data_IF_044560774617
#
_entry.id   IF_044560774617
#
_cell.length_a   1.000
_cell.length_b   1.000
_cell.length_c   1.000
_cell.angle_alpha   90.00
_cell.angle_beta   90.00
_cell.angle_gamma   90.00
#
_symmetry.space_group_name_H-M   'P 1'
#
loop_
_entity.id
_entity.type
_entity.pdbx_description
1 polymer ?
#
# COMPACT_ATOMS: atom_id res chain seq x y z
N UNK A 1 5.92 -26.45 57.42
CA UNK A 1 5.13 -25.78 56.41
C UNK A 1 5.22 -23.76 55.77
N UNK A 2 6.56 -23.40 56.10
CA UNK A 2 7.03 -22.02 55.70
C UNK A 2 7.79 -22.37 54.36
N UNK A 3 8.74 -23.53 54.02
CA UNK A 3 9.40 -23.87 52.78
C UNK A 3 8.71 -23.75 51.60
N UNK A 4 7.70 -24.49 51.83
CA UNK A 4 6.35 -24.60 50.32
C UNK A 4 6.11 -23.37 50.00
N UNK A 5 5.03 -22.65 50.81
CA UNK A 5 4.98 -21.31 50.32
C UNK A 5 6.09 -20.50 49.59
N UNK A 6 7.34 -20.08 50.20
CA UNK A 6 8.47 -19.78 49.11
C UNK A 6 8.55 -20.35 48.07
N UNK A 7 8.69 -21.86 47.71
CA UNK A 7 8.76 -22.42 46.62
C UNK A 7 7.47 -22.47 45.91
N UNK A 8 6.57 -21.95 46.19
CA UNK A 8 5.25 -21.63 45.33
C UNK A 8 5.38 -20.05 44.28
N UNK A 9 5.60 -19.33 45.91
CA UNK A 9 6.19 -17.55 45.13
C UNK A 9 7.01 -17.26 44.16
N UNK A 10 8.66 -18.32 45.01
CA UNK A 10 9.47 -18.35 43.69
C UNK A 10 8.91 -18.76 42.12
N UNK A 11 8.60 -19.97 42.14
CA UNK A 11 7.39 -20.29 40.61
C UNK A 11 6.76 -19.55 40.34
N UNK A 12 5.95 -18.67 41.34
CA UNK A 12 4.94 -17.90 40.31
C UNK A 12 5.90 -16.50 40.21
N UNK A 13 6.58 -15.79 40.95
CA UNK A 13 7.54 -15.48 39.88
C UNK A 13 8.83 -15.39 38.89
N UNK A 14 9.27 -16.76 39.10
CA UNK A 14 9.65 -17.30 37.34
C UNK A 14 8.59 -17.05 36.46
N UNK A 15 7.75 -17.59 36.71
CA UNK A 15 6.39 -17.94 35.69
C UNK A 15 6.08 -16.49 34.96
N UNK A 16 5.72 -15.25 36.16
CA UNK A 16 5.61 -14.07 35.52
C UNK A 16 6.59 -13.30 35.00
N UNK A 17 7.91 -13.72 35.65
CA UNK A 17 8.95 -13.01 34.21
C UNK A 17 9.08 -13.39 33.11
N UNK A 18 8.74 -14.82 32.86
CA UNK A 18 9.04 -16.17 31.76
C UNK A 18 7.90 -15.13 30.49
N UNK A 19 6.82 -14.76 31.27
CA UNK A 19 5.67 -14.38 30.21
C UNK A 19 5.83 -13.08 29.80
N UNK A 20 6.10 -12.41 31.12
CA UNK A 20 7.04 -10.61 30.78
C UNK A 20 7.82 -10.61 29.53
N UNK A 21 8.78 -11.57 29.77
CA UNK A 21 10.22 -11.46 28.28
C UNK A 21 9.59 -11.95 27.59
N UNK A 22 8.81 -13.18 27.35
CA UNK A 22 7.90 -13.91 25.90
C UNK A 22 7.38 -12.63 25.23
N UNK A 23 6.17 -11.76 26.28
CA UNK A 23 5.84 -10.65 25.30
C UNK A 23 6.70 -9.90 24.59
N UNK A 24 7.67 -9.25 25.66
CA UNK A 24 8.43 -8.22 25.53
C UNK A 24 9.63 -8.60 23.97
N UNK A 25 9.89 -9.82 23.89
CA UNK A 25 10.13 -10.46 22.69
C UNK A 25 9.47 -10.77 21.85
N UNK A 26 8.14 -11.26 21.95
CA UNK A 26 6.93 -10.77 21.01
C UNK A 26 6.88 -9.48 20.16
N UNK A 27 6.73 -8.55 21.01
CA UNK A 27 6.56 -6.91 20.94
C UNK A 27 7.58 -6.35 19.89
N UNK A 28 8.77 -6.93 20.82
CA UNK A 28 10.02 -6.58 19.93
C UNK A 28 10.23 -6.60 18.16
N UNK A 29 9.91 -8.73 18.26
CA UNK A 29 10.00 -8.98 16.54
C UNK A 29 8.81 -8.20 16.25
N UNK A 30 7.86 -8.04 16.83
CA UNK A 30 6.19 -7.61 16.25
C UNK A 30 6.75 -5.98 15.76
N UNK A 31 7.99 -5.03 15.99
CA UNK A 31 7.96 -3.97 15.64
C UNK A 31 8.62 -4.23 14.23
N UNK A 32 8.35 -5.03 12.84
CA UNK A 32 8.67 -4.53 11.88
C UNK A 32 8.26 -3.55 11.60
N UNK A 33 8.73 -2.80 10.86
CA UNK A 33 7.90 -1.18 10.65
C UNK A 33 6.69 -2.05 9.24
N UNK A 34 6.08 -1.23 9.77
CA UNK A 34 4.95 -1.74 8.23
C UNK A 34 5.44 -1.56 7.32
N UNK A 35 5.48 -2.85 6.60
CA UNK A 35 6.16 -2.29 4.74
C UNK A 35 5.04 -1.41 4.82
N UNK A 36 5.96 -0.08 4.43
CA UNK A 36 5.40 0.96 3.38
C UNK A 36 5.11 0.15 2.29
N UNK A 37 3.82 0.14 2.03
CA UNK A 37 3.45 -0.71 0.66
C UNK A 37 4.48 -0.09 -0.83
N UNK A 38 5.16 -0.97 -0.72
CA UNK A 38 6.50 -0.36 -1.42
C UNK A 38 5.56 0.12 -2.96
N UNK A 39 5.85 1.14 -3.64
CA UNK A 39 5.15 1.21 -4.64
C UNK A 39 5.45 0.68 -6.07
N UNK A 40 6.06 -0.28 -6.02
CA UNK A 40 6.84 -0.93 -7.17
C UNK A 40 6.14 -1.58 -8.56
N UNK A 41 5.19 -1.36 -8.49
CA UNK A 41 4.32 -1.26 -9.87
C UNK A 41 3.31 -0.26 -10.02
N UNK A 42 3.94 0.88 -9.62
CA UNK A 42 3.40 2.11 -10.43
C UNK A 42 4.72 2.44 -11.24
N UNK A 43 4.67 2.74 -12.51
CA UNK A 43 5.39 3.70 -13.20
C UNK A 43 5.35 4.97 -13.06
N UNK A 44 4.62 5.37 -12.10
CA UNK A 44 4.79 6.78 -12.16
C UNK A 44 4.81 7.47 -10.68
N UNK A 45 5.68 8.45 -10.69
CA UNK A 45 5.85 9.27 -9.36
C UNK A 45 4.65 9.77 -8.75
N UNK A 46 4.11 9.16 -7.72
CA UNK A 46 3.22 9.67 -6.72
C UNK A 46 3.29 11.25 -6.49
N UNK A 47 3.13 12.28 -6.79
CA UNK A 47 3.12 13.79 -6.82
C UNK A 47 1.87 14.38 -5.69
N UNK A 48 2.28 14.83 -4.71
CA UNK A 48 0.83 15.38 -3.61
C UNK A 48 0.29 16.34 -4.59
N UNK A 49 -0.67 15.69 -5.55
CA UNK A 49 -2.34 16.98 -5.80
C UNK A 49 -2.68 17.26 -4.75
N UNK A 50 -3.32 18.65 -4.86
CA UNK A 50 -4.67 18.59 -3.92
C UNK A 50 -5.89 18.02 -4.40
N UNK A 51 -6.16 16.93 -3.32
CA UNK A 51 -6.92 15.79 -3.38
C UNK A 51 -8.02 16.06 -3.81
N UNK A 52 -8.80 17.29 -3.85
CA UNK A 52 -10.11 17.86 -3.80
C UNK A 52 -10.34 18.22 -5.00
N UNK A 53 -9.32 18.49 -6.07
CA UNK A 53 -9.84 18.62 -7.60
C UNK A 53 -8.69 18.31 -8.39
N UNK A 54 -9.26 17.35 -9.58
CA UNK A 54 -8.20 17.26 -10.30
C UNK A 54 -8.30 17.79 -11.59
N UNK A 55 -8.37 18.90 -11.79
CA UNK A 55 -7.65 19.28 -13.23
C UNK A 55 -7.30 19.09 -14.32
N UNK A 56 -7.20 18.24 -14.42
CA UNK A 56 -6.83 18.02 -15.32
C UNK A 56 -6.89 17.60 -17.07
N UNK A 57 -5.57 18.65 -17.28
CA UNK A 57 -5.72 19.63 -19.10
C UNK A 57 -3.95 19.37 -19.39
N UNK A 58 -4.14 18.67 -20.24
CA UNK A 58 -2.85 18.41 -21.49
C UNK A 58 -3.61 18.46 -22.71
N UNK A 59 -2.21 19.61 -23.39
CA UNK A 59 -2.57 19.68 -24.54
C UNK A 59 -1.71 19.16 -25.58
N UNK A 60 -0.72 18.38 -24.77
CA UNK A 60 0.03 17.71 -25.79
C UNK A 60 -0.39 16.16 -24.91
N UNK A 61 -0.30 14.43 -25.62
CA UNK A 61 -0.83 13.60 -25.21
C UNK A 61 0.35 12.84 -24.59
N UNK A 62 0.09 12.16 -23.49
CA UNK A 62 1.50 11.68 -23.15
C UNK A 62 1.14 10.55 -22.12
N UNK A 63 0.28 9.72 -22.93
CA UNK A 63 -0.49 8.47 -22.87
C UNK A 63 0.50 7.23 -21.86
N UNK A 64 -0.51 6.86 -21.28
CA UNK A 64 -0.06 5.47 -20.07
C UNK A 64 -1.06 4.57 -20.08
N UNK A 65 -0.74 3.42 -19.73
CA UNK A 65 -1.56 2.22 -19.83
C UNK A 65 -1.61 2.06 -17.85
N UNK A 66 -2.94 2.25 -17.15
CA UNK A 66 -3.45 2.00 -16.12
C UNK A 66 -3.52 0.24 -15.82
N UNK A 67 -3.64 -0.13 -14.64
CA UNK A 67 -3.55 -1.76 -14.60
C UNK A 67 -4.76 -2.20 -15.02
N UNK A 68 -5.71 -0.85 -15.36
CA UNK A 68 -7.55 -1.28 -15.85
C UNK A 68 -7.27 -1.76 -16.80
N UNK A 69 -6.14 -1.73 -17.48
CA UNK A 69 -6.36 -1.98 -19.09
C UNK A 69 -6.94 -0.16 -19.75
N UNK A 70 -6.58 0.53 -18.69
CA UNK A 70 -7.27 1.52 -19.44
C UNK A 70 -6.73 2.79 -20.23
N UNK A 71 -6.39 3.51 -21.10
CA UNK A 71 -5.07 4.53 -21.87
C UNK A 71 -5.75 5.83 -21.28
N UNK A 72 -5.01 6.28 -20.23
CA UNK A 72 -5.14 7.38 -19.88
C UNK A 72 -3.99 8.60 -20.43
N UNK A 73 -5.04 9.83 -21.11
CA UNK A 73 -3.87 10.43 -21.99
C UNK A 73 -3.45 11.64 -21.89
N UNK A 74 -3.24 12.23 -20.35
CA UNK A 74 -2.76 12.84 -19.93
C UNK A 74 -1.48 12.56 -18.80
N UNK A 75 -1.49 11.10 -19.29
CA UNK A 75 -0.43 10.61 -18.66
C UNK A 75 -0.73 10.43 -16.69
N UNK A 76 0.60 10.60 -16.21
CA UNK A 76 0.45 9.94 -14.62
C UNK A 76 -0.46 10.54 -13.96
N UNK A 77 -0.60 11.78 -14.19
CA UNK A 77 -1.77 12.71 -13.11
C UNK A 77 -3.15 12.13 -13.63
N UNK A 78 -3.39 12.06 -14.72
CA UNK A 78 -5.01 11.45 -15.43
C UNK A 78 -5.39 9.99 -14.62
N UNK A 79 -3.94 9.12 -14.53
CA UNK A 79 -4.24 7.69 -13.79
C UNK A 79 -3.98 7.92 -12.90
N UNK A 80 -3.56 8.43 -11.95
CA UNK A 80 -3.33 9.06 -10.67
C UNK A 80 -5.04 9.68 -9.77
N UNK A 81 -5.49 10.99 -11.23
CA UNK A 81 -6.78 11.53 -10.48
C UNK A 81 -7.99 9.91 -10.84
N UNK A 82 -8.26 9.34 -11.37
CA UNK A 82 -8.79 8.47 -11.85
C UNK A 82 -8.60 7.32 -9.91
N UNK A 83 -7.81 7.18 -9.90
CA UNK A 83 -7.23 6.54 -8.95
C UNK A 83 -6.17 5.33 -9.18
N UNK A 84 -6.05 5.50 -10.07
CA UNK A 84 -5.57 4.17 -11.11
C UNK A 84 -3.89 4.23 -11.08
N UNK A 85 -2.95 3.53 -10.74
CA UNK A 85 -1.67 2.94 -10.99
C UNK A 85 -1.51 2.51 -12.04
N UNK A 86 -0.19 3.61 -12.87
CA UNK A 86 -0.06 2.86 -14.29
C UNK A 86 1.17 1.40 -14.29
N UNK A 87 0.82 0.34 -15.15
CA UNK A 87 1.21 -0.60 -15.00
C UNK A 87 2.36 -0.19 -16.42
N UNK A 88 2.05 0.83 -17.27
CA UNK A 88 2.62 1.00 -18.62
C UNK A 88 3.12 2.36 -19.11
N UNK A 89 4.04 3.07 -19.22
CA UNK A 89 4.38 3.92 -19.96
C UNK A 89 4.24 3.67 -21.22
N UNK A 90 2.98 4.54 -22.03
CA UNK A 90 2.41 4.92 -23.35
C UNK A 90 0.77 3.94 -23.40
N UNK A 91 0.33 3.53 -24.84
CA UNK A 91 -0.71 3.68 -24.30
C UNK A 91 -0.93 2.15 -23.98
N UNK A 92 -2.03 1.26 -23.80
CA UNK A 92 -2.13 -0.29 -23.84
C UNK A 92 -2.25 -0.90 -25.42
N UNK A 93 -1.82 -1.89 -24.97
CA UNK A 93 -2.28 -2.68 -26.31
C UNK A 93 -3.46 -2.74 -27.00
N UNK A 94 -3.28 -2.42 -28.34
CA UNK A 94 -4.80 -2.57 -29.08
C UNK A 94 -5.58 -4.16 -29.24
N UNK A 95 -4.88 -5.02 -28.08
CA UNK A 95 -5.85 -6.52 -28.42
C UNK A 95 -6.09 -6.71 -27.12
N UNK A 96 -6.43 -6.63 -25.96
CA UNK A 96 -7.57 -7.46 -25.12
C UNK A 96 -7.77 -6.39 -24.18
N UNK A 97 -8.45 -5.14 -24.28
CA UNK A 97 -9.13 -4.37 -23.03
C UNK A 97 -10.01 -3.41 -23.16
N UNK A 98 -11.50 -3.49 -23.63
CA UNK A 98 -12.31 -2.61 -22.93
C UNK A 98 -12.53 -1.43 -23.64
N UNK A 99 -13.45 -1.08 -24.65
CA UNK A 99 -14.20 -0.36 -24.57
C UNK A 99 -13.89 1.16 -24.57
N UNK A 100 -13.08 1.94 -25.20
CA UNK A 100 -13.10 3.00 -25.43
C UNK A 100 -14.86 3.71 -25.17
N UNK A 101 -15.48 4.16 -24.13
CA UNK A 101 -16.42 4.86 -23.64
C UNK A 101 -16.23 6.27 -24.21
N UNK A 102 -16.76 6.47 -25.72
CA UNK A 102 -16.95 7.69 -25.78
C UNK A 102 -18.54 8.30 -25.57
N UNK A 103 -18.34 8.76 -25.23
CA UNK A 103 -19.48 9.92 -24.52
C UNK A 103 -20.04 10.71 -25.94
N UNK A 104 -21.02 9.89 -26.65
CA UNK A 104 -21.48 10.26 -27.60
C UNK A 104 -22.76 10.54 -27.78
N UNK A 105 -23.60 12.27 -28.01
CA UNK A 105 -24.84 12.34 -27.27
C UNK A 105 -24.93 14.08 -27.83
#
# INVERSE_FOLDING_TARGET
MKSELRKSQFHLQILLFAVIFLSITVCLNGLNPLPSHQDDEDKCPRTPFPTDSCPINCFRPDPVCGVDGVTYWCGCPDAHCAGVRVAKLGPCSVGNGGSAAVPGG
#
